data_IF_402780032541
#
_entry.id   IF_402780032541
#
_cell.length_a   1.000
_cell.length_b   1.000
_cell.length_c   1.000
_cell.angle_alpha   90.00
_cell.angle_beta   90.00
_cell.angle_gamma   90.00
#
_symmetry.space_group_name_H-M   'P 1'
#
loop_
_entity.id
_entity.type
_entity.pdbx_description
1 polymer ?
#
# COMPACT_ATOMS: atom_id res chain seq x y z
N UNK A 1 19.92 21.98 -3.77
CA UNK A 1 19.27 21.29 -2.37
C UNK A 1 19.61 20.13 -2.36
N UNK A 2 20.32 19.21 -1.92
CA UNK A 2 20.67 17.49 -2.64
C UNK A 2 19.38 16.71 -2.31
N UNK A 3 18.92 16.25 -2.92
CA UNK A 3 17.93 14.77 -2.54
C UNK A 3 18.04 13.74 -1.31
N UNK A 4 19.40 13.55 -1.11
CA UNK A 4 19.99 13.07 0.52
C UNK A 4 19.50 13.58 1.34
N UNK A 5 19.68 15.51 1.51
CA UNK A 5 19.32 16.06 2.83
C UNK A 5 17.68 16.42 2.77
N UNK A 6 17.23 15.85 1.21
CA UNK A 6 15.30 16.17 1.29
C UNK A 6 14.77 14.35 2.25
N UNK A 7 15.60 13.66 1.37
CA UNK A 7 15.08 12.57 2.43
C UNK A 7 15.43 12.28 3.86
N UNK A 8 16.44 12.38 4.67
CA UNK A 8 16.70 12.60 6.04
C UNK A 8 16.04 13.86 6.43
N UNK A 9 15.22 14.48 6.00
CA UNK A 9 14.43 15.42 6.68
C UNK A 9 13.05 14.72 6.84
N UNK A 10 11.96 14.22 5.96
CA UNK A 10 11.71 13.22 6.14
C UNK A 10 11.69 12.24 6.63
N UNK A 11 12.65 11.49 6.92
CA UNK A 11 12.29 10.66 7.47
C UNK A 11 12.59 10.81 9.38
N UNK A 12 13.65 12.29 9.49
CA UNK A 12 12.91 12.56 10.67
C UNK A 12 11.98 13.00 10.77
N UNK A 13 11.10 13.48 9.90
CA UNK A 13 9.58 13.51 10.68
C UNK A 13 8.93 12.37 10.20
N UNK A 14 9.20 11.02 10.55
CA UNK A 14 8.46 9.64 10.41
C UNK A 14 7.51 9.74 8.92
N UNK A 15 7.99 10.69 8.10
CA UNK A 15 6.99 10.52 6.90
C UNK A 15 7.58 9.77 5.98
N UNK A 16 8.76 9.15 5.93
CA UNK A 16 9.42 7.31 5.09
C UNK A 16 10.47 6.91 5.93
N UNK A 17 10.10 5.57 6.14
CA UNK A 17 11.09 4.48 6.59
C UNK A 17 11.71 3.72 5.26
N UNK A 18 12.96 3.90 6.11
CA UNK A 18 13.89 2.60 5.12
C UNK A 18 14.04 1.08 5.21
N UNK A 19 13.14 0.65 6.38
CA UNK A 19 12.83 -0.37 6.63
C UNK A 19 11.07 -0.93 6.28
N UNK A 20 10.25 -0.26 4.99
CA UNK A 20 8.40 -0.43 5.28
C UNK A 20 8.59 -1.86 5.83
N UNK A 21 7.63 -1.94 7.01
CA UNK A 21 6.91 -2.79 7.11
C UNK A 21 6.38 -4.09 6.08
N UNK A 22 6.39 -5.39 6.01
CA UNK A 22 6.27 -5.72 4.81
C UNK A 22 4.13 -6.47 4.83
N UNK A 23 3.62 -5.55 6.65
CA UNK A 23 2.61 -5.62 6.83
C UNK A 23 1.55 -4.59 6.50
N UNK A 24 2.71 -3.54 5.72
CA UNK A 24 1.86 -2.52 5.55
C UNK A 24 0.96 -2.61 3.98
N UNK A 25 1.77 -2.68 2.95
CA UNK A 25 0.93 -3.63 1.87
C UNK A 25 -0.49 -4.25 1.92
N UNK A 26 -0.27 -5.74 3.11
CA UNK A 26 -1.20 -5.92 3.03
C UNK A 26 -2.81 -5.67 4.17
N UNK A 27 -2.00 -4.18 4.75
CA UNK A 27 -3.34 -3.26 5.35
C UNK A 27 -3.75 -2.39 4.25
N UNK A 28 -2.93 -2.30 3.72
CA UNK A 28 -3.90 -1.48 1.80
C UNK A 28 -4.26 -2.21 1.58
N UNK A 29 -4.24 -3.82 1.28
CA UNK A 29 -5.07 -4.01 0.69
C UNK A 29 -6.06 -4.73 0.76
N UNK A 30 -6.57 -5.10 2.09
CA UNK A 30 -7.23 -5.02 2.97
C UNK A 30 -8.38 -4.54 3.02
N UNK A 31 -7.92 -3.11 3.23
CA UNK A 31 -8.33 -1.68 3.77
C UNK A 31 -9.39 -1.38 1.70
N UNK A 32 -8.58 -1.37 0.92
CA UNK A 32 -9.13 -1.00 -0.22
C UNK A 32 -10.18 -2.26 -0.90
N UNK A 33 -9.76 -3.63 -0.51
CA UNK A 33 -11.16 -4.48 -0.52
C UNK A 33 -11.87 -3.91 -0.01
N UNK A 34 -12.02 -3.95 1.52
CA UNK A 34 -13.54 -3.56 2.27
C UNK A 34 -13.87 -2.41 1.41
N UNK A 35 -13.27 -1.19 1.10
CA UNK A 35 -13.94 -0.21 0.57
C UNK A 35 -14.91 -0.75 -0.92
N UNK A 36 -13.94 -1.50 -1.76
CA UNK A 36 -14.43 -2.07 -2.97
C UNK A 36 -15.35 -2.40 -2.88
N UNK A 37 -16.11 -3.56 -1.72
CA UNK A 37 -17.21 -3.91 -1.20
C UNK A 37 -18.03 -2.67 -0.51
N UNK A 38 -17.77 -1.95 0.12
CA UNK A 38 -18.69 -0.85 0.47
C UNK A 38 -19.09 0.21 -0.45
N UNK A 39 -18.66 0.66 -0.99
CA UNK A 39 -18.64 0.93 -2.52
C UNK A 39 -19.58 0.56 -3.33
N UNK A 40 -19.90 -0.84 -3.79
CA UNK A 40 -20.52 -2.01 -4.40
C UNK A 40 -22.15 -1.94 -3.65
N UNK A 41 -22.06 -2.23 -2.30
CA UNK A 41 -23.00 -2.23 -1.79
C UNK A 41 -23.79 -0.90 -1.24
N UNK A 42 -23.69 0.36 -1.04
CA UNK A 42 -23.73 1.62 -1.40
C UNK A 42 -24.31 1.94 -2.98
N UNK A 43 -24.48 0.89 -4.13
CA UNK A 43 -24.35 1.34 -5.25
C UNK A 43 -23.66 2.47 -5.52
N UNK A 44 -22.99 3.03 -5.31
CA UNK A 44 -21.96 4.19 -5.50
C UNK A 44 -21.32 3.90 -6.65
N UNK A 45 -21.25 4.93 -7.80
CA UNK A 45 -20.71 4.78 -9.21
C UNK A 45 -19.68 3.06 -9.62
N UNK A 46 -20.52 2.08 -10.01
CA UNK A 46 -19.51 0.71 -10.34
C UNK A 46 -17.73 1.14 -10.50
N UNK A 47 -17.49 1.87 -10.97
CA UNK A 47 -16.33 2.46 -11.54
C UNK A 47 -14.97 2.36 -10.44
N UNK A 48 -15.80 3.22 -9.73
CA UNK A 48 -14.94 3.23 -7.96
C UNK A 48 -14.67 1.57 -7.48
N UNK A 49 -15.71 0.97 -7.33
CA UNK A 49 -15.72 -0.21 -7.04
C UNK A 49 -14.64 -1.11 -7.70
N UNK A 50 -14.71 -0.50 -9.29
CA UNK A 50 -13.34 -1.67 -10.02
C UNK A 50 -12.26 -1.15 -9.31
N UNK A 51 -12.26 0.10 -9.44
CA UNK A 51 -10.97 1.01 -9.32
C UNK A 51 -10.63 0.28 -7.66
N UNK A 52 -10.93 0.76 -7.03
CA UNK A 52 -10.42 -0.28 -5.44
C UNK A 52 -10.02 -1.72 -5.82
N UNK A 53 -10.86 -2.36 -6.52
CA UNK A 53 -10.70 -3.68 -6.26
C UNK A 53 -9.40 -4.23 -7.10
N UNK A 54 -9.25 -3.39 -7.72
CA UNK A 54 -7.95 -3.55 -8.79
C UNK A 54 -6.47 -2.88 -7.68
N UNK A 55 -6.83 -2.18 -7.20
CA UNK A 55 -5.75 -1.44 -6.07
C UNK A 55 -5.83 -2.22 -4.84
N UNK A 56 -6.86 -3.02 -4.69
CA UNK A 56 -6.49 -4.77 -3.71
C UNK A 56 -5.62 -5.45 -3.86
N UNK A 57 -6.21 -5.63 -5.28
CA UNK A 57 -5.04 -6.73 -5.92
C UNK A 57 -3.94 -6.66 -6.06
N UNK A 58 -3.64 -5.29 -6.78
CA UNK A 58 -2.21 -4.95 -6.56
C UNK A 58 -1.77 -4.77 -5.35
N UNK A 59 -2.11 -4.04 -4.32
CA UNK A 59 -1.26 -4.26 -3.10
C UNK A 59 -1.04 -5.43 -2.63
N UNK A 60 -2.12 -6.49 -2.89
CA UNK A 60 -1.69 -7.84 -2.37
C UNK A 60 -0.49 -8.36 -3.48
N UNK A 61 -0.46 -8.69 -4.04
CA UNK A 61 0.59 -8.82 -5.38
C UNK A 61 1.89 -8.43 -4.77
N UNK A 62 1.93 -6.66 -4.26
CA UNK A 62 3.11 -6.26 -3.93
C UNK A 62 3.53 -6.46 -2.56
N UNK A 63 1.97 -6.80 -2.05
CA UNK A 63 3.11 -7.82 -0.36
C UNK A 63 3.61 -8.51 -0.42
N UNK A 64 3.11 -9.90 -1.21
CA UNK A 64 3.88 -10.94 -1.31
C UNK A 64 5.09 -10.98 -1.97
N UNK A 65 5.21 -10.37 -3.10
CA UNK A 65 6.64 -9.94 -3.63
C UNK A 65 7.19 -9.33 -2.86
N UNK A 66 7.36 -8.63 -1.73
CA UNK A 66 8.15 -7.63 -1.06
C UNK A 66 8.19 -8.52 0.71
N UNK A 67 7.17 -9.29 0.55
CA UNK A 67 7.72 -10.52 1.85
C UNK A 67 8.55 -11.26 1.46
N UNK A 68 8.43 -11.78 0.08
CA UNK A 68 9.11 -12.89 -0.52
C UNK A 68 10.71 -11.98 -0.44
N UNK A 69 11.16 -10.78 -0.93
CA UNK A 69 11.97 -9.91 -1.65
C UNK A 69 12.54 -9.89 0.30
N UNK A 70 11.87 -9.36 1.14
CA UNK A 70 12.85 -9.37 2.88
C UNK A 70 12.89 -10.88 3.46
N UNK A 71 12.00 -11.87 3.27
CA UNK A 71 12.29 -12.86 3.79
C UNK A 71 13.59 -13.82 2.80
N UNK A 72 14.21 -13.13 1.86
CA UNK A 72 15.56 -13.61 0.84
C UNK A 72 16.27 -12.93 1.18
N UNK A 73 16.46 -11.49 1.85
CA UNK A 73 17.77 -10.39 2.42
C UNK A 73 17.52 -11.14 3.91
N UNK A 74 16.63 -11.11 4.84
CA UNK A 74 17.25 -11.33 5.75
C UNK A 74 17.66 -12.81 6.34
#
# INVERSE_FOLDING_TARGET
MSLKKFLRRLERKRIISRKPHPAIPFVLAFVSLTLGLLVLQLNINMIFSYAFFFLAGFSFVFAVLHLIVVRILE
#
